data_IF_702635474794
#
_entry.id   IF_702635474794
#
_cell.length_a   1.000
_cell.length_b   1.000
_cell.length_c   1.000
_cell.angle_alpha   90.00
_cell.angle_beta   90.00
_cell.angle_gamma   90.00
#
_symmetry.space_group_name_H-M   'P 1'
#
loop_
_entity.id
_entity.type
_entity.pdbx_description
1 polymer ?
#
# COMPACT_ATOMS: atom_id res chain seq x y z
N UNK A 1 16.25 6.56 -5.57
CA UNK A 1 14.96 6.95 -5.30
C UNK A 1 13.51 7.09 -6.78
N UNK A 2 14.07 7.70 -7.58
CA UNK A 2 13.23 8.22 -8.71
C UNK A 2 12.82 7.10 -9.46
N UNK A 3 13.93 5.94 -9.67
CA UNK A 3 12.96 4.23 -9.95
C UNK A 3 12.33 3.81 -8.88
N UNK A 4 11.71 3.77 -7.97
CA UNK A 4 11.51 3.76 -6.83
C UNK A 4 9.91 4.40 -6.62
N UNK A 5 9.90 5.46 -7.14
CA UNK A 5 8.54 6.35 -7.00
C UNK A 5 8.24 6.08 -8.04
N UNK A 6 8.50 5.91 -9.69
CA UNK A 6 7.89 5.82 -10.52
C UNK A 6 7.05 4.15 -10.94
N UNK A 7 7.85 3.30 -10.31
CA UNK A 7 7.60 1.86 -10.36
C UNK A 7 8.61 1.44 -11.37
N UNK A 8 9.65 2.22 -12.09
CA UNK A 8 10.25 1.75 -13.30
C UNK A 8 11.31 1.06 -13.08
N UNK A 9 11.92 0.05 -13.73
CA UNK A 9 12.92 -0.87 -13.52
C UNK A 9 13.46 -0.88 -14.98
N UNK A 10 14.77 0.07 -15.54
CA UNK A 10 15.67 -0.03 -16.52
C UNK A 10 15.85 -1.18 -16.67
N UNK A 11 16.07 -1.85 -18.35
CA UNK A 11 17.00 -2.83 -19.01
C UNK A 11 18.08 -2.83 -18.71
N UNK A 12 18.90 -2.21 -18.29
CA UNK A 12 20.80 -2.09 -17.39
C UNK A 12 20.31 -2.28 -15.76
N UNK A 13 18.74 -2.50 -15.27
CA UNK A 13 18.72 -2.33 -13.88
C UNK A 13 19.84 -3.31 -12.94
N UNK A 14 19.73 -4.82 -13.47
CA UNK A 14 21.11 -5.12 -12.77
C UNK A 14 22.50 -5.43 -12.54
N UNK A 15 22.72 -4.66 -13.73
CA UNK A 15 24.33 -4.03 -13.78
C UNK A 15 24.55 -3.17 -13.01
N UNK A 16 23.21 -2.39 -12.65
CA UNK A 16 23.58 -1.15 -11.62
C UNK A 16 23.38 -1.66 -10.17
N UNK A 17 22.30 -2.74 -10.13
CA UNK A 17 22.22 -2.85 -8.61
C UNK A 17 23.56 -3.99 -8.29
N UNK A 18 23.79 -4.75 -8.80
CA UNK A 18 25.66 -5.54 -9.20
C UNK A 18 26.79 -4.09 -8.46
N UNK A 19 26.76 -3.27 -9.34
CA UNK A 19 27.49 -2.08 -8.52
C UNK A 19 27.19 -1.53 -7.15
N UNK A 20 25.85 -0.99 -7.30
CA UNK A 20 25.89 -0.09 -5.97
C UNK A 20 25.45 -1.32 -5.07
N UNK A 21 24.52 -1.97 -4.53
CA UNK A 21 24.06 -2.79 -3.09
C UNK A 21 25.89 -3.23 -2.94
N UNK A 22 26.57 -3.98 -2.85
CA UNK A 22 27.26 -4.30 -1.92
C UNK A 22 28.52 -3.14 -1.68
N UNK A 23 28.61 -2.16 -2.04
CA UNK A 23 29.10 -0.69 -1.51
C UNK A 23 27.76 0.08 -0.58
N UNK A 24 26.60 -0.33 -0.84
CA UNK A 24 25.97 0.42 -0.01
C UNK A 24 25.70 0.32 1.67
N UNK A 25 26.23 1.10 2.01
CA UNK A 25 26.66 1.18 3.58
C UNK A 25 26.24 2.60 4.28
N UNK A 26 25.78 2.17 5.37
CA UNK A 26 25.12 3.40 6.25
C UNK A 26 26.14 4.49 6.30
N UNK A 27 27.87 4.87 5.86
CA UNK A 27 28.04 5.55 6.22
C UNK A 27 27.94 6.18 5.23
N UNK A 28 27.66 6.41 4.01
CA UNK A 28 27.35 6.34 2.41
C UNK A 28 25.88 7.26 2.45
N UNK A 29 25.48 7.50 3.31
CA UNK A 29 24.37 8.69 3.87
C UNK A 29 24.79 10.03 4.56
N UNK A 30 24.41 10.87 3.97
CA UNK A 30 25.19 11.64 4.98
C UNK A 30 24.01 12.35 6.20
N UNK A 31 22.78 11.65 6.33
CA UNK A 31 21.57 11.71 7.01
C UNK A 31 21.34 10.04 7.17
N UNK A 32 20.70 10.31 8.74
CA UNK A 32 19.86 8.94 9.01
C UNK A 32 18.14 8.98 7.98
N UNK A 33 18.34 10.10 7.75
CA UNK A 33 17.03 10.51 6.67
C UNK A 33 17.14 9.73 5.24
N UNK A 34 18.32 10.50 4.59
CA UNK A 34 18.36 9.59 3.70
C UNK A 34 18.54 8.40 3.29
N UNK A 35 19.25 7.83 4.46
CA UNK A 35 19.81 6.56 4.67
C UNK A 35 18.26 5.94 4.40
N UNK A 36 17.43 6.09 5.00
CA UNK A 36 15.90 6.03 5.32
C UNK A 36 15.15 5.55 4.34
N UNK A 37 15.35 6.51 3.21
CA UNK A 37 15.24 6.81 1.68
C UNK A 37 15.88 6.00 0.90
N UNK A 38 17.19 5.59 1.26
CA UNK A 38 17.58 4.42 0.22
C UNK A 38 16.92 3.55 0.85
N UNK A 39 16.72 2.91 1.85
CA UNK A 39 16.46 1.54 2.15
C UNK A 39 14.85 1.82 1.69
N UNK A 40 14.21 2.64 1.78
CA UNK A 40 12.73 2.71 1.44
C UNK A 40 12.28 2.63 -0.06
N UNK A 41 13.62 2.93 -1.18
CA UNK A 41 13.37 2.60 -2.34
C UNK A 41 13.89 1.35 -2.50
N UNK A 42 14.54 0.87 -1.97
CA UNK A 42 15.24 -0.70 -2.19
C UNK A 42 13.73 -1.95 -1.97
N UNK A 43 13.30 -0.81 -0.81
CA UNK A 43 12.07 -2.24 -0.66
C UNK A 43 11.10 -2.10 -1.43
N UNK A 44 10.87 -0.18 -2.03
CA UNK A 44 9.60 -0.38 -3.29
C UNK A 44 10.42 -1.13 -4.43
N UNK A 45 11.03 -1.36 -4.54
CA UNK A 45 11.85 -1.63 -5.58
C UNK A 45 11.93 -3.57 -5.43
N UNK A 46 11.89 -4.14 -4.39
CA UNK A 46 11.88 -5.87 -3.79
C UNK A 46 13.41 -5.85 -4.02
N UNK A 47 14.40 -5.10 -3.63
CA UNK A 47 15.76 -5.47 -3.67
C UNK A 47 16.20 -5.24 -2.25
N UNK A 48 15.55 -4.82 -1.29
CA UNK A 48 16.04 -4.53 0.27
C UNK A 48 16.32 -6.57 0.31
N UNK A 49 17.35 -6.20 1.59
CA UNK A 49 17.53 -7.30 1.98
C UNK A 49 17.37 -7.54 3.62
N UNK A 50 17.02 -8.61 4.31
CA UNK A 50 17.02 -8.52 5.74
C UNK A 50 17.92 -7.58 6.44
N UNK A 51 19.64 -7.76 5.96
CA UNK A 51 20.14 -6.55 6.81
C UNK A 51 19.96 -5.13 6.66
N UNK A 52 19.62 -4.94 5.31
CA UNK A 52 18.98 -3.25 5.14
C UNK A 52 17.58 -3.03 6.25
N UNK A 53 16.80 -4.13 6.12
CA UNK A 53 15.50 -3.85 6.67
C UNK A 53 15.50 -3.80 8.50
N UNK A 54 16.54 -4.53 8.82
CA UNK A 54 16.66 -4.94 10.11
C UNK A 54 17.58 -3.46 10.87
N UNK A 55 18.16 -3.36 9.94
CA UNK A 55 19.18 -1.97 9.94
C UNK A 55 18.42 -0.90 10.54
N UNK A 56 17.27 -0.59 9.66
CA UNK A 56 16.35 0.94 10.02
C UNK A 56 15.29 0.34 10.49
N UNK A 57 14.75 -0.62 11.03
CA UNK A 57 14.05 -1.44 11.74
C UNK A 57 14.20 -1.27 13.42
N UNK A 58 15.46 -1.14 13.86
CA UNK A 58 15.71 -1.46 14.77
C UNK A 58 16.07 0.13 15.72
N UNK A 59 15.86 0.00 17.09
CA UNK A 59 15.29 0.77 18.10
C UNK A 59 16.64 2.30 18.19
N UNK A 60 18.09 1.42 17.70
CA UNK A 60 19.18 2.60 17.58
C UNK A 60 19.13 3.57 16.53
N UNK A 61 18.29 3.13 15.43
CA UNK A 61 18.21 3.64 14.16
C UNK A 61 17.14 4.57 14.41
N UNK A 62 16.03 4.02 14.84
CA UNK A 62 14.55 5.25 15.07
C UNK A 62 14.91 6.21 16.03
N UNK A 63 15.66 5.73 16.69
CA UNK A 63 16.08 7.24 17.93
C UNK A 63 17.01 7.91 17.16
N UNK A 64 17.81 7.63 16.12
CA UNK A 64 18.97 8.74 15.48
C UNK A 64 17.73 9.54 14.68
N UNK A 65 16.52 8.78 14.25
CA UNK A 65 15.91 9.69 13.60
C UNK A 65 15.35 10.58 14.48
N UNK A 66 14.64 10.64 15.26
CA UNK A 66 14.37 11.58 16.30
C UNK A 66 15.17 12.13 17.34
N UNK A 67 16.30 11.97 17.45
CA UNK A 67 17.38 12.91 17.76
C UNK A 67 17.67 13.79 16.60
N UNK A 68 17.68 13.80 15.71
CA UNK A 68 17.89 14.50 14.68
C UNK A 68 17.50 15.47 14.27
N UNK A 69 15.68 15.23 14.49
CA UNK A 69 14.09 16.03 13.90
C UNK A 69 13.98 17.13 15.99
N UNK A 70 12.72 17.33 15.56
CA UNK A 70 12.32 18.43 16.50
C UNK A 70 11.88 17.40 18.46
N UNK A 71 12.46 16.15 18.12
CA UNK A 71 12.50 15.09 18.95
C UNK A 71 10.95 14.16 18.76
N UNK A 72 10.48 13.78 17.62
CA UNK A 72 9.48 13.71 17.14
C UNK A 72 9.86 12.99 15.92
N UNK A 73 9.49 12.11 15.42
CA UNK A 73 9.65 11.50 13.64
C UNK A 73 8.98 12.35 12.91
N UNK A 74 9.16 12.79 12.01
CA UNK A 74 8.55 13.04 10.86
C UNK A 74 7.53 12.14 10.19
N UNK A 75 5.98 13.02 9.48
CA UNK A 75 5.00 11.59 9.02
C UNK A 75 5.75 11.18 8.09
N UNK A 76 6.54 11.46 7.00
CA UNK A 76 7.54 10.75 6.05
C UNK A 76 8.05 9.63 6.26
N UNK A 77 8.86 10.15 7.78
CA UNK A 77 9.81 9.20 8.35
C UNK A 77 8.90 8.36 8.55
N UNK A 78 7.66 8.57 9.49
CA UNK A 78 6.89 7.32 10.11
C UNK A 78 6.39 6.53 8.79
N UNK A 79 5.85 7.07 8.30
CA UNK A 79 4.66 6.03 6.85
C UNK A 79 6.10 4.82 6.05
N UNK A 80 7.46 6.15 5.86
CA UNK A 80 8.27 5.07 5.29
C UNK A 80 8.62 3.77 5.96
N UNK A 81 8.86 4.20 7.72
CA UNK A 81 9.65 2.96 8.28
C UNK A 81 7.96 1.94 8.46
N UNK A 82 6.61 2.24 8.51
CA UNK A 82 5.55 1.91 8.00
C UNK A 82 5.51 0.86 7.28
N UNK A 83 6.23 1.34 5.91
CA UNK A 83 6.31 0.22 4.60
C UNK A 83 7.08 -0.18 4.71
N UNK A 84 8.29 -0.13 5.17
CA UNK A 84 9.74 -1.12 5.23
C UNK A 84 8.95 -2.39 6.16
N UNK A 85 8.35 -1.89 7.32
CA UNK A 85 7.74 -3.01 8.39
C UNK A 85 6.74 -3.79 7.84
N UNK A 86 6.19 -3.27 6.81
CA UNK A 86 5.12 -4.03 5.77
C UNK A 86 5.74 -5.26 5.31
N UNK A 87 6.95 -4.87 4.27
CA UNK A 87 8.02 -5.44 3.77
C UNK A 87 8.41 -6.57 4.35
N UNK A 88 8.83 -6.22 5.58
CA UNK A 88 9.65 -7.39 6.57
C UNK A 88 8.07 -8.56 6.93
N UNK A 89 7.03 -7.90 6.99
CA UNK A 89 6.20 -9.08 7.31
C UNK A 89 6.17 -9.98 6.32
N UNK A 90 5.57 -9.32 5.04
CA UNK A 90 4.91 -9.89 3.63
C UNK A 90 5.75 -10.28 2.68
N UNK A 91 6.92 -9.45 2.22
CA UNK A 91 7.79 -9.77 1.35
C UNK A 91 9.04 -10.53 1.40
N UNK A 92 9.67 -10.18 2.70
CA UNK A 92 11.28 -11.00 3.10
C UNK A 92 10.45 -12.02 3.67
N UNK A 93 10.63 -13.43 2.79
CA UNK A 93 10.33 -14.86 3.49
C UNK A 93 11.42 -15.01 4.37
N UNK A 94 10.59 -15.44 5.73
CA UNK A 94 11.69 -15.79 6.88
C UNK A 94 12.56 -14.60 7.92
N UNK A 95 12.01 -13.18 7.21
CA UNK A 95 12.54 -12.29 7.95
C UNK A 95 12.27 -12.82 9.66
N UNK A 96 13.62 -12.17 10.44
CA UNK A 96 13.44 -12.73 12.23
C UNK A 96 13.91 -11.62 12.69
N UNK A 97 14.37 -10.33 11.98
CA UNK A 97 14.81 -8.98 12.69
C UNK A 97 13.97 -8.36 13.18
N UNK A 98 14.32 -6.99 13.42
CA UNK A 98 13.24 -6.22 14.75
C UNK A 98 11.86 -5.47 13.94
N UNK A 99 10.84 -5.45 14.64
CA UNK A 99 10.06 -4.93 13.45
C UNK A 99 9.00 -3.76 14.47
N UNK A 100 8.05 -2.92 14.28
CA UNK A 100 7.65 -1.83 14.96
C UNK A 100 6.78 -2.32 15.70
N UNK A 101 6.60 -2.48 16.95
CA UNK A 101 5.73 -3.02 17.47
C UNK A 101 4.17 -2.32 17.69
N UNK A 102 2.87 -3.56 17.66
CA UNK A 102 2.06 -3.14 17.13
C UNK A 102 1.26 -2.33 18.21
N UNK A 103 1.41 -2.03 19.48
CA UNK A 103 0.93 -0.76 20.06
C UNK A 103 1.47 0.51 19.62
N UNK A 104 2.85 0.57 19.08
CA UNK A 104 3.60 1.75 18.95
C UNK A 104 2.58 2.96 18.60
N UNK A 105 3.06 3.95 18.64
CA UNK A 105 2.17 5.37 17.85
C UNK A 105 2.26 5.41 16.55
N UNK A 106 3.58 5.35 15.93
CA UNK A 106 3.67 4.91 14.31
C UNK A 106 3.11 3.82 13.70
N UNK A 107 2.57 3.03 14.13
CA UNK A 107 1.40 2.30 13.68
C UNK A 107 0.25 3.19 13.48
N UNK A 108 -0.06 3.98 14.45
CA UNK A 108 -0.95 5.00 14.31
C UNK A 108 -1.32 5.79 13.62
N UNK A 109 0.03 5.78 12.45
CA UNK A 109 0.06 7.66 12.18
C UNK A 109 -1.43 7.65 10.74
N UNK A 110 -1.67 8.45 10.27
CA UNK A 110 -2.64 8.79 9.41
C UNK A 110 -2.19 9.27 8.25
N UNK A 111 -2.89 9.06 7.66
CA UNK A 111 -1.92 9.14 6.01
C UNK A 111 -2.76 10.36 5.60
N UNK A 112 -2.11 11.35 5.07
CA UNK A 112 -3.06 12.43 4.51
C UNK A 112 -3.71 12.05 3.05
N UNK A 113 -4.76 12.25 2.84
CA UNK A 113 -5.13 12.18 1.52
C UNK A 113 -5.57 13.58 1.48
N UNK A 114 -5.89 13.69 0.01
CA UNK A 114 -6.29 15.03 -0.55
C UNK A 114 -7.35 15.46 -0.41
N UNK A 115 -8.04 16.84 -0.59
CA UNK A 115 -9.72 16.65 -0.63
C UNK A 115 -10.47 15.99 -2.11
N UNK A 116 -9.75 16.05 -3.29
CA UNK A 116 -9.95 15.66 -4.13
C UNK A 116 -9.68 13.93 -4.31
N UNK A 117 -9.01 13.19 -3.87
CA UNK A 117 -9.02 11.79 -2.86
C UNK A 117 -10.21 11.19 -2.63
N UNK A 118 -9.70 12.06 -1.19
CA UNK A 118 -11.15 11.83 -0.17
C UNK A 118 -12.88 11.84 -0.65
N UNK A 119 -13.04 12.78 -2.20
CA UNK A 119 -14.23 13.00 -2.20
C UNK A 119 -14.77 11.79 -3.79
N UNK A 120 -13.13 11.37 -4.07
CA UNK A 120 -13.18 10.21 -5.00
C UNK A 120 -13.22 8.94 -4.01
N UNK A 121 -12.97 8.83 -2.82
CA UNK A 121 -12.70 7.62 -1.95
C UNK A 121 -14.79 7.40 -1.72
N UNK A 122 -15.32 8.55 -1.02
CA UNK A 122 -16.60 8.78 -0.77
C UNK A 122 -17.54 8.35 -1.68
N UNK A 123 -17.36 8.84 -3.06
CA UNK A 123 -17.99 8.80 -4.45
C UNK A 123 -18.15 6.78 -4.53
N UNK A 124 -16.90 6.07 -4.05
CA UNK A 124 -16.59 4.73 -4.86
C UNK A 124 -17.95 4.06 -3.57
N UNK A 125 -17.25 4.63 -2.46
CA UNK A 125 -17.78 4.01 -1.06
C UNK A 125 -19.44 3.73 -1.08
N UNK A 126 -20.00 4.69 -1.33
CA UNK A 126 -21.55 5.52 -1.79
C UNK A 126 -21.85 4.83 -2.54
N UNK A 127 -21.17 4.74 -3.99
CA UNK A 127 -21.81 3.90 -5.22
C UNK A 127 -21.33 2.21 -4.42
N UNK A 128 -20.14 1.44 -4.18
CA UNK A 128 -20.70 0.11 -3.42
C UNK A 128 -21.76 0.01 -2.28
N UNK A 129 -22.38 1.00 -1.79
CA UNK A 129 -23.21 0.58 -1.20
C UNK A 129 -24.79 0.45 -1.60
N UNK A 130 -24.47 0.77 -3.03
CA UNK A 130 -25.86 0.68 -3.57
C UNK A 130 -25.82 -0.81 -4.21
N UNK A 131 -24.60 -1.86 -4.24
CA UNK A 131 -24.60 -2.86 -5.03
C UNK A 131 -24.65 -3.66 -3.35
N UNK A 132 -24.12 -3.62 -2.13
CA UNK A 132 -23.82 -3.86 -1.24
C UNK A 132 -24.38 -3.65 0.02
N UNK A 133 -25.32 -4.01 0.43
CA UNK A 133 -26.86 -2.85 1.66
C UNK A 133 -26.25 -2.87 2.44
N UNK A 134 -25.57 -3.80 3.02
CA UNK A 134 -25.43 -4.26 4.59
C UNK A 134 -23.87 -3.48 5.11
N UNK A 135 -23.77 -3.07 6.05
CA UNK A 135 -22.38 -2.70 6.30
C UNK A 135 -21.76 -3.59 7.33
N UNK A 136 -22.31 -5.28 7.75
CA UNK A 136 -21.32 -6.38 7.58
C UNK A 136 -20.99 -7.16 6.50
N UNK A 137 -21.45 -6.31 5.43
CA UNK A 137 -21.03 -6.90 4.15
C UNK A 137 -19.55 -5.83 3.40
N UNK A 138 -19.18 -4.72 3.89
CA UNK A 138 -18.37 -3.68 3.72
C UNK A 138 -17.81 -3.02 4.36
N UNK A 139 -16.81 -3.18 4.44
CA UNK A 139 -15.72 -2.30 5.50
C UNK A 139 -15.16 -1.03 4.74
N UNK A 140 -14.55 -0.10 4.94
CA UNK A 140 -14.31 1.02 4.30
C UNK A 140 -13.17 2.12 4.94
N UNK A 141 -12.35 2.37 4.63
CA UNK A 141 -11.28 3.56 5.23
C UNK A 141 -10.49 2.68 6.18
N UNK A 142 -9.98 1.69 5.72
CA UNK A 142 -9.30 0.13 6.58
C UNK A 142 -7.55 0.72 6.90
N UNK A 143 -7.21 1.67 7.97
CA UNK A 143 -6.18 1.48 7.98
C UNK A 143 -5.00 0.24 8.15
N UNK A 144 -4.52 0.00 7.90
CA UNK A 144 -3.42 -0.96 7.41
C UNK A 144 -2.27 -1.29 8.03
N UNK A 145 -2.08 -0.17 9.42
CA UNK A 145 -0.97 -0.53 9.69
C UNK A 145 0.37 -0.21 8.81
N UNK A 146 0.52 -0.14 7.67
CA UNK A 146 1.76 -0.32 7.09
C UNK A 146 2.02 0.96 6.38
N UNK A 147 1.40 1.93 6.51
CA UNK A 147 1.32 3.39 5.75
C UNK A 147 0.52 3.59 4.38
N UNK A 148 -0.69 3.03 4.38
CA UNK A 148 -1.53 2.89 3.45
C UNK A 148 -3.11 2.62 4.12
N UNK A 149 -3.63 2.81 3.34
CA UNK A 149 -5.51 2.58 3.67
C UNK A 149 -5.93 1.73 2.19
N UNK A 150 -6.67 0.52 3.00
CA UNK A 150 -8.01 0.18 2.03
C UNK A 150 -8.83 0.80 2.13
N UNK A 151 -9.13 1.11 1.02
CA UNK A 151 -10.01 2.14 0.85
C UNK A 151 -12.08 1.80 0.80
N UNK A 152 -11.78 0.22 0.54
CA UNK A 152 -12.98 -0.72 0.42
C UNK A 152 -12.54 -1.55 0.68
N UNK A 153 -13.16 -2.52 1.48
CA UNK A 153 -13.14 -4.02 1.57
C UNK A 153 -14.41 -4.96 1.79
N UNK A 154 -14.73 -6.13 0.81
CA UNK A 154 -15.90 -6.90 0.92
C UNK A 154 -15.31 -8.71 0.74
N UNK A 155 -15.82 -9.08 1.22
CA UNK A 155 -16.34 -10.42 0.84
C UNK A 155 -16.34 -11.23 -0.18
N UNK A 156 -16.51 -11.76 -1.50
CA UNK A 156 -16.93 -12.05 -2.44
C UNK A 156 -17.59 -13.51 -2.38
N UNK A 157 -18.82 -14.62 -2.98
CA UNK A 157 -18.15 -15.56 -3.15
C UNK A 157 -18.36 -15.84 -4.76
N UNK A 158 -18.06 -17.35 -5.66
CA UNK A 158 -18.42 -17.83 -6.85
C UNK A 158 -19.29 -17.16 -7.47
N UNK A 159 -20.51 -16.52 -7.13
CA UNK A 159 -21.25 -16.05 -7.69
C UNK A 159 -21.17 -14.34 -8.06
N UNK A 160 -20.37 -13.89 -6.88
CA UNK A 160 -20.26 -12.15 -7.08
C UNK A 160 -21.21 -11.97 -5.47
N UNK A 161 -21.90 -12.46 -4.83
CA UNK A 161 -22.61 -12.51 -3.66
C UNK A 161 -21.59 -11.94 -2.74
N UNK A 162 -22.07 -10.66 -1.80
CA UNK A 162 -21.41 -10.10 -1.03
C UNK A 162 -21.51 -11.15 0.86
N UNK A 163 -20.77 -11.36 1.23
CA UNK A 163 -20.35 -12.11 2.42
C UNK A 163 -19.96 -11.41 3.39
N UNK A 164 -20.37 -11.50 4.49
CA UNK A 164 -19.64 -11.20 6.07
C UNK A 164 -18.39 -10.97 5.99
N UNK A 165 -18.13 -9.71 6.24
CA UNK A 165 -16.10 -9.59 5.96
C UNK A 165 -16.17 -10.31 7.78
N UNK A 166 -16.33 -10.27 8.70
CA UNK A 166 -16.12 -10.95 10.15
C UNK A 166 -15.83 -12.12 9.66
N UNK A 167 -16.19 -13.01 8.94
CA UNK A 167 -16.93 -14.40 9.25
C UNK A 167 -15.42 -14.62 7.79
N UNK A 168 -14.54 -13.92 7.38
CA UNK A 168 -13.57 -14.17 6.37
C UNK A 168 -13.13 -16.41 6.24
N UNK A 169 -12.31 -16.14 7.84
CA UNK A 169 -11.95 -17.50 7.73
C UNK A 169 -13.14 -19.23 7.97
N UNK A 170 -14.28 -18.56 8.01
CA UNK A 170 -15.23 -19.67 7.88
C UNK A 170 -16.14 -19.75 6.27
N UNK A 171 -15.28 -18.81 5.51
CA UNK A 171 -15.52 -18.56 3.73
C UNK A 171 -14.62 -19.28 3.18
N UNK A 172 -13.99 -20.67 3.13
CA UNK A 172 -12.81 -20.64 2.51
C UNK A 172 -12.56 -20.90 0.55
N UNK A 173 -13.69 -20.56 0.37
CA UNK A 173 -14.03 -20.56 -1.01
C UNK A 173 -14.12 -18.85 -1.58
N UNK A 174 -14.31 -17.44 -0.79
CA UNK A 174 -15.18 -16.46 -1.36
C UNK A 174 -13.06 -15.76 -1.08
N UNK A 175 -13.57 -14.94 -2.16
CA UNK A 175 -12.55 -13.93 -3.06
C UNK A 175 -12.24 -12.56 -1.31
N UNK A 176 -11.44 -12.28 -1.16
CA UNK A 176 -11.62 -11.41 -0.18
C UNK A 176 -10.53 -10.17 -1.39
N UNK A 177 -11.81 -9.12 -1.97
CA UNK A 177 -11.31 -8.21 -2.15
C UNK A 177 -10.85 -6.71 -1.64
N UNK A 178 -9.84 -6.37 -2.01
CA UNK A 178 -9.54 -4.47 -1.47
C UNK A 178 -9.57 -3.73 -2.61
N UNK A 179 -10.45 -2.68 -2.25
CA UNK A 179 -10.41 -1.76 -3.46
C UNK A 179 -9.66 -0.74 -3.11
N UNK A 180 -8.68 -0.08 -3.83
CA UNK A 180 -7.61 0.64 -4.08
C UNK A 180 -8.21 1.91 -4.93
N UNK A 181 -8.08 3.26 -4.66
CA UNK A 181 -8.82 4.79 -5.36
C UNK A 181 -7.42 5.10 -5.66
N UNK A 182 -7.10 5.15 -6.71
CA UNK A 182 -6.12 6.17 -7.66
C UNK A 182 -6.50 7.47 -8.20
N UNK A 183 -6.07 8.09 -7.40
CA UNK A 183 -6.34 9.93 -7.66
C UNK A 183 -5.00 10.15 -8.64
N UNK A 184 -5.21 11.29 -9.31
CA UNK A 184 -4.39 11.69 -10.67
C UNK A 184 -2.72 11.71 -9.86
N UNK A 185 -2.42 11.92 -8.67
CA UNK A 185 -0.99 11.61 -7.75
C UNK A 185 -0.70 10.31 -7.65
N UNK A 186 -1.55 9.59 -7.66
CA UNK A 186 -1.19 8.02 -7.25
C UNK A 186 -0.82 7.17 -9.03
N UNK A 187 -0.95 8.04 -9.90
CA UNK A 187 -0.59 7.33 -11.42
C UNK A 187 0.72 8.15 -11.99
N UNK A 188 1.38 7.72 -13.03
CA UNK A 188 2.25 8.13 -13.89
C UNK A 188 1.94 8.66 -14.66
N UNK A 189 2.63 9.71 -14.98
CA UNK A 189 1.89 10.74 -16.20
C UNK A 189 2.44 9.78 -17.84
N UNK A 190 1.47 9.97 -18.58
CA UNK A 190 1.58 9.31 -19.75
C UNK A 190 1.37 7.73 -20.09
N UNK A 191 1.68 7.40 -19.11
CA UNK A 191 1.00 5.40 -18.76
C UNK A 191 0.14 5.54 -17.53
N UNK A 192 -0.87 5.33 -17.76
CA UNK A 192 -1.86 5.09 -16.39
C UNK A 192 -1.77 4.18 -15.64
N UNK A 193 -0.48 4.24 -15.05
CA UNK A 193 0.20 3.15 -14.32
C UNK A 193 0.25 3.79 -13.30
N UNK A 194 -0.11 2.95 -11.78
CA UNK A 194 0.25 3.06 -10.27
C UNK A 194 1.83 3.55 -10.47
N UNK A 195 2.11 4.88 -9.38
CA UNK A 195 3.12 4.98 -9.10
C UNK A 195 3.63 4.20 -8.13
N UNK A 196 5.14 4.14 -7.63
CA UNK A 196 5.78 2.75 -7.06
C UNK A 196 4.95 2.36 -5.25
N UNK A 197 4.77 3.87 -4.89
CA UNK A 197 4.45 3.10 -3.76
C UNK A 197 2.96 2.67 -3.59
N UNK A 198 2.08 2.97 -4.74
CA UNK A 198 0.45 2.29 -5.17
C UNK A 198 0.54 0.98 -5.34
N UNK A 199 2.11 0.55 -6.44
CA UNK A 199 2.38 -0.47 -6.50
C UNK A 199 2.84 -1.25 -5.37
N UNK A 200 3.57 -0.96 -4.45
CA UNK A 200 4.03 -1.93 -2.87
C UNK A 200 2.32 -2.40 -2.41
N UNK A 201 2.07 -0.80 -2.21
CA UNK A 201 0.49 -1.10 -1.04
C UNK A 201 -0.54 -2.27 -2.06
N UNK A 202 -0.41 -2.37 -3.31
CA UNK A 202 -1.32 -3.08 -4.08
C UNK A 202 -0.64 -4.70 -3.89
N UNK A 203 0.83 -5.24 -4.19
CA UNK A 203 1.77 -6.41 -3.55
C UNK A 203 1.57 -6.38 -2.15
N UNK A 204 1.55 -6.04 -1.04
CA UNK A 204 1.42 -6.00 0.43
C UNK A 204 -0.35 -6.60 0.33
N UNK A 205 -0.92 -6.09 -0.29
CA UNK A 205 -2.27 -6.32 -0.08
C UNK A 205 -2.45 -7.92 -0.93
N UNK A 206 -1.86 -8.09 -2.15
CA UNK A 206 -1.87 -9.60 -2.80
C UNK A 206 -1.07 -10.44 -1.69
N UNK A 207 -0.05 -10.43 -1.29
CA UNK A 207 0.70 -11.13 -0.21
C UNK A 207 -0.20 -11.60 0.80
N UNK A 208 -1.12 -10.50 1.45
CA UNK A 208 -2.08 -10.57 2.73
C UNK A 208 -3.48 -11.63 2.22
N UNK A 209 -3.53 -12.24 0.59
CA UNK A 209 -4.49 -12.59 0.24
C UNK A 209 -5.24 -12.21 -0.68
N UNK A 210 -5.54 -10.67 -0.55
CA UNK A 210 -6.68 -10.11 -1.35
C UNK A 210 -6.25 -10.20 -2.87
N UNK A 211 -7.71 -9.86 -3.73
CA UNK A 211 -7.46 -9.74 -5.10
C UNK A 211 -7.75 -8.19 -5.26
N UNK A 212 -6.96 -7.47 -6.06
CA UNK A 212 -7.18 -6.22 -5.37
C UNK A 212 -7.94 -5.62 -6.72
N UNK A 213 -9.20 -4.48 -6.76
CA UNK A 213 -9.58 -3.76 -7.52
C UNK A 213 -9.39 -2.01 -7.57
N UNK A 214 -8.54 -2.11 -8.33
CA UNK A 214 -8.08 -0.83 -9.09
C UNK A 214 -9.32 -0.04 -9.26
N UNK A 215 -9.16 1.58 -8.82
CA UNK A 215 -10.14 2.54 -9.47
C UNK A 215 -9.47 3.44 -9.96
N UNK A 216 -9.17 3.54 -10.66
CA UNK A 216 -8.47 4.96 -11.46
C UNK A 216 -9.65 6.09 -11.65
N UNK A 217 -8.65 7.27 -11.33
CA UNK A 217 -9.81 8.36 -11.73
C UNK A 217 -9.86 8.76 -13.28
N UNK A 218 -9.23 8.16 -14.29
CA UNK A 218 -9.37 8.23 -15.47
C UNK A 218 -10.66 7.31 -15.82
N UNK A 219 -11.16 6.23 -14.87
CA UNK A 219 -12.22 5.67 -15.22
C UNK A 219 -13.19 5.62 -14.56
N UNK A 220 -13.34 5.73 -13.31
CA UNK A 220 -14.01 6.36 -12.47
C UNK A 220 -14.49 7.60 -12.12
N UNK A 221 -15.84 8.68 -12.36
CA UNK A 221 -15.41 9.93 -12.71
C UNK A 221 -17.14 9.88 -11.46
N UNK A 222 -16.50 10.83 -9.88
CA UNK A 222 -17.55 10.83 -9.15
C UNK A 222 -18.55 11.95 -9.25
N UNK A 223 -18.62 12.61 -10.61
CA UNK A 223 -19.81 13.50 -11.32
C UNK A 223 -20.89 12.67 -12.03
N UNK A 224 -20.17 11.32 -12.96
CA UNK A 224 -21.03 10.86 -13.62
C UNK A 224 -22.55 10.53 -12.76
N UNK A 225 -23.26 10.32 -13.58
CA UNK A 225 -24.41 9.44 -13.08
C UNK A 225 -24.39 8.00 -12.87
N UNK A 226 -24.96 8.14 -11.55
CA UNK A 226 -24.69 6.72 -10.58
C UNK A 226 -25.37 5.60 -10.98
N UNK A 227 -25.76 5.39 -11.96
CA UNK A 227 -26.12 4.07 -13.04
C UNK A 227 -24.85 3.87 -13.63
N UNK A 228 -23.73 4.70 -14.08
CA UNK A 228 -22.98 4.29 -14.85
C UNK A 228 -21.37 3.97 -13.84
N UNK A 229 -21.36 4.09 -13.02
CA UNK A 229 -20.76 4.35 -11.76
C UNK A 229 -20.96 2.46 -10.81
N UNK A 230 -21.98 2.32 -10.98
CA UNK A 230 -22.33 1.25 -10.24
C UNK A 230 -22.41 0.16 -11.41
N UNK A 231 -22.70 0.53 -12.68
CA UNK A 231 -22.09 -0.59 -13.19
C UNK A 231 -20.82 -0.73 -13.88
N UNK A 232 -20.59 -0.17 -13.51
CA UNK A 232 -18.70 -0.13 -13.67
C UNK A 232 -18.09 -0.97 -12.62
N UNK A 233 -18.79 -0.69 -11.50
CA UNK A 233 -18.31 -1.00 -10.19
C UNK A 233 -18.53 -2.98 -10.29
N UNK A 234 -19.84 -2.79 -10.60
CA UNK A 234 -20.41 -3.75 -10.97
C UNK A 234 -19.46 -5.22 -11.71
N UNK A 235 -19.53 -4.68 -13.15
CA UNK A 235 -18.27 -4.95 -13.78
C UNK A 235 -17.04 -5.57 -13.43
N UNK A 236 -16.16 -4.89 -12.87
CA UNK A 236 -15.33 -4.66 -12.47
C UNK A 236 -15.23 -5.68 -11.09
N UNK A 237 -15.95 -6.07 -10.15
CA UNK A 237 -16.18 -6.83 -9.42
C UNK A 237 -16.34 -8.16 -10.15
N UNK A 238 -17.27 -8.81 -10.59
CA UNK A 238 -17.83 -9.88 -11.60
C UNK A 238 -16.33 -10.27 -12.19
N UNK A 239 -15.79 -9.55 -13.01
CA UNK A 239 -14.15 -9.52 -13.59
C UNK A 239 -13.26 -10.31 -12.50
N UNK A 240 -13.25 -9.77 -11.34
CA UNK A 240 -12.20 -9.70 -10.36
C UNK A 240 -12.69 -11.22 -9.91
N UNK A 241 -13.40 -11.55 -9.86
CA UNK A 241 -14.24 -12.82 -9.21
C UNK A 241 -13.87 -14.10 -9.78
N UNK A 242 -14.01 -13.60 -11.47
CA UNK A 242 -13.77 -15.05 -12.38
C UNK A 242 -12.45 -15.11 -12.42
N UNK A 243 -11.22 -14.71 -12.39
CA UNK A 243 -10.20 -15.25 -12.42
C UNK A 243 -9.87 -16.07 -11.54
#
# INVERSE_FOLDING_TARGET
>A
MTLAILDYIPQNAEKLYEVILPSLAHSEAATATEWLEVIWSLVLLNRATEEHVSGVLNNSFIQELMMKGSGSLSISAKLKLLNIDGAAEFMLKGYSGPRIPKDSPIKRSDVLQTKDKTEMIDSVIDTLRHLIQSESLLRARINTGYGFYIDAECLLDKKCTPLPVKDSSSHKDAVKVAMVVYDYHDMTRGRVEPTGLSAFAAEILRTQGYRILSVPYNEFKPREKLVYRVKYLESRLKELVKT
#
